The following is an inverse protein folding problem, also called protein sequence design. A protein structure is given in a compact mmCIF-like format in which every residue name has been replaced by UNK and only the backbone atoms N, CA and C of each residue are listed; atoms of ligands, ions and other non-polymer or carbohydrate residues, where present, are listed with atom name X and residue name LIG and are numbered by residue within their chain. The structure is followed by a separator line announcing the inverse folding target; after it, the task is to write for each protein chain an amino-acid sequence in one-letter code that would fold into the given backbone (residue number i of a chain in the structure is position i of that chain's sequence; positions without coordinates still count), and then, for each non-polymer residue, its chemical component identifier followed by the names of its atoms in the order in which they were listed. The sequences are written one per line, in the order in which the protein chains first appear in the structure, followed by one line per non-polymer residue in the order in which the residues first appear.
data_IF_889876364999
#
_entry.id   IF_889876364999
#
_cell.length_a   1.000
_cell.length_b   1.000
_cell.length_c   1.000
_cell.angle_alpha   90.00
_cell.angle_beta   90.00
_cell.angle_gamma   90.00
#
_symmetry.space_group_name_H-M   'P 1'
#
loop_
_entity.id
_entity.type
_entity.pdbx_description
1 polymer ?
#
# COMPACT_ATOMS: atom_id res chain seq x y z
N UNK A 1 -21.66 17.36 10.46
CA UNK A 1 -20.60 17.03 9.25
C UNK A 1 -19.28 17.46 9.09
N UNK A 2 -18.70 18.41 10.00
CA UNK A 2 -17.84 19.51 9.62
C UNK A 2 -16.68 19.01 10.89
N UNK A 3 -17.73 18.34 12.08
CA UNK A 3 -16.73 17.75 13.44
C UNK A 3 -15.70 16.37 12.67
N UNK A 4 -16.29 15.67 11.99
CA UNK A 4 -15.48 14.44 11.42
C UNK A 4 -14.35 14.72 10.50
N UNK A 5 -14.41 15.62 9.89
CA UNK A 5 -13.37 16.14 8.88
C UNK A 5 -12.10 17.62 9.79
N UNK A 6 -12.69 17.43 11.22
CA UNK A 6 -11.50 18.23 11.73
C UNK A 6 -11.06 17.48 12.87
N UNK A 7 -11.57 16.00 13.37
CA UNK A 7 -10.99 15.26 13.75
C UNK A 7 -9.46 14.44 12.80
N UNK A 8 -9.73 14.43 11.22
CA UNK A 8 -8.64 13.93 10.15
C UNK A 8 -7.73 14.79 10.19
N UNK A 9 -8.10 16.28 10.34
CA UNK A 9 -7.10 17.64 10.43
C UNK A 9 -6.33 17.23 11.98
N UNK A 10 -6.63 17.04 12.50
CA UNK A 10 -6.10 16.98 14.36
C UNK A 10 -4.39 17.00 14.29
N UNK A 11 -3.39 17.35 14.47
CA UNK A 11 -2.50 17.43 14.19
C UNK A 11 -1.75 16.26 15.85
N UNK A 12 -2.56 16.08 16.53
CA UNK A 12 -2.56 15.18 17.85
C UNK A 12 -3.42 14.16 17.27
N UNK A 13 -3.51 13.78 15.98
CA UNK A 13 -4.35 12.67 15.73
C UNK A 13 -3.83 11.30 16.07
N UNK A 14 -3.10 10.88 16.75
CA UNK A 14 -2.71 9.82 17.73
C UNK A 14 -4.04 8.63 17.51
N UNK A 15 -4.13 7.88 16.39
CA UNK A 15 -5.07 7.00 15.83
C UNK A 15 -4.50 6.33 17.23
N UNK A 16 -4.89 5.97 18.01
CA UNK A 16 -4.84 4.77 19.17
C UNK A 16 -5.82 3.94 18.70
N UNK A 17 -4.76 3.03 17.62
CA UNK A 17 -5.05 1.57 17.47
C UNK A 17 -4.61 0.99 18.77
N UNK A 18 -5.84 0.43 19.69
CA UNK A 18 -5.78 -0.22 20.43
C UNK A 18 -5.46 -1.96 19.87
N UNK A 19 -4.13 -2.36 20.80
CA UNK A 19 -3.42 -3.05 20.32
C UNK A 19 -4.25 -3.92 19.90
N UNK A 20 -3.68 -4.63 19.10
CA UNK A 20 -4.65 -5.53 18.03
C UNK A 20 -4.70 -6.61 18.58
N UNK A 21 -5.49 -7.48 19.12
CA UNK A 21 -5.54 -9.11 19.71
C UNK A 21 -5.84 -9.58 18.28
N UNK A 22 -5.25 -9.93 17.36
CA UNK A 22 -5.18 -10.87 16.52
C UNK A 22 -4.87 -12.17 16.55
N UNK A 23 -6.28 -13.15 16.66
CA UNK A 23 -5.91 -14.50 16.83
C UNK A 23 -5.48 -15.05 15.32
N UNK A 24 -4.32 -16.14 15.35
CA UNK A 24 -3.20 -16.59 14.90
C UNK A 24 -3.81 -16.33 13.17
N UNK A 25 -5.28 -16.58 13.08
CA UNK A 25 -5.64 -16.09 11.78
C UNK A 25 -6.43 -14.70 11.32
N UNK A 26 -5.74 -14.25 10.04
CA UNK A 26 -6.21 -12.57 9.85
C UNK A 26 -7.80 -13.37 8.89
N UNK A 27 -8.60 -12.99 9.51
CA UNK A 27 -10.11 -13.41 9.03
C UNK A 27 -10.70 -12.43 7.86
N UNK A 28 -10.24 -11.21 8.46
CA UNK A 28 -10.39 -9.71 7.44
C UNK A 28 -9.91 -9.93 5.83
N UNK A 29 -8.98 -10.90 5.87
CA UNK A 29 -9.18 -10.87 4.35
C UNK A 29 -9.97 -11.59 3.54
N UNK A 30 -10.00 -11.08 2.48
CA UNK A 30 -10.52 -12.06 1.07
C UNK A 30 -9.86 -13.56 1.28
N UNK A 31 -10.34 -14.41 1.06
CA UNK A 31 -9.89 -15.56 0.87
C UNK A 31 -9.47 -15.81 -0.06
N UNK A 32 -8.32 -16.39 -0.98
CA UNK A 32 -7.51 -16.84 -1.82
C UNK A 32 -8.21 -17.63 -3.01
N UNK A 33 -8.01 -16.27 -4.04
CA UNK A 33 -8.67 -16.38 -5.27
C UNK A 33 -8.80 -17.95 -6.21
N UNK A 34 -10.03 -18.26 -6.88
CA UNK A 34 -9.53 -19.67 -6.88
C UNK A 34 -8.95 -19.67 -8.54
N UNK A 35 -9.09 -18.35 -9.30
CA UNK A 35 -8.00 -18.25 -10.56
C UNK A 35 -6.82 -18.35 -10.70
N UNK A 36 -6.28 -17.97 -9.68
CA UNK A 36 -4.83 -18.34 -8.89
C UNK A 36 -3.92 -19.31 -9.36
N UNK A 37 -3.30 -19.85 -10.05
CA UNK A 37 -2.45 -21.36 -10.26
C UNK A 37 -2.27 -21.80 -8.83
N UNK A 38 -2.31 -23.23 -8.31
CA UNK A 38 -1.48 -23.85 -7.47
C UNK A 38 0.07 -23.28 -7.53
N UNK A 39 1.10 -23.30 -9.00
CA UNK A 39 1.88 -23.09 -9.09
C UNK A 39 2.12 -21.24 -8.38
N UNK A 40 1.70 -20.63 -8.77
CA UNK A 40 1.67 -19.12 -8.21
C UNK A 40 1.66 -18.82 -7.07
N UNK A 41 0.20 -19.83 -6.28
CA UNK A 41 0.36 -19.59 -4.97
C UNK A 41 1.60 -20.32 -4.30
N UNK A 42 1.82 -20.80 -4.57
CA UNK A 42 3.09 -21.22 -3.69
C UNK A 42 4.48 -20.49 -4.04
N UNK A 43 4.62 -19.78 -5.16
CA UNK A 43 5.67 -18.49 -5.45
C UNK A 43 5.38 -17.63 -4.42
N UNK A 44 3.80 -17.13 -4.64
CA UNK A 44 3.37 -16.01 -3.80
C UNK A 44 3.63 -16.36 -2.32
N UNK A 45 3.73 -18.08 -1.55
CA UNK A 45 3.89 -18.49 -0.31
C UNK A 45 5.39 -18.45 -0.19
N UNK A 46 6.18 -18.28 -1.46
CA UNK A 46 7.74 -18.84 -1.01
C UNK A 46 8.65 -17.40 -0.91
N UNK A 47 7.61 -16.39 -1.16
CA UNK A 47 8.05 -14.57 -1.31
C UNK A 47 7.46 -13.86 -0.14
N UNK A 48 6.58 -14.78 1.01
CA UNK A 48 6.17 -14.17 2.06
C UNK A 48 5.02 -13.41 1.50
N UNK A 49 4.71 -13.27 0.38
CA UNK A 49 3.51 -12.26 -0.10
C UNK A 49 2.07 -12.21 0.35
N UNK A 50 1.72 -13.61 1.05
CA UNK A 50 0.34 -14.16 1.37
C UNK A 50 0.51 -13.64 2.87
N UNK A 51 1.60 -13.28 3.57
CA UNK A 51 2.22 -13.30 5.02
C UNK A 51 1.83 -12.01 5.55
N UNK A 52 0.87 -11.89 6.86
CA UNK A 52 0.08 -10.59 7.36
C UNK A 52 1.67 -10.28 8.42
N UNK A 53 2.27 -9.17 8.66
CA UNK A 53 3.33 -9.08 10.13
C UNK A 53 2.76 -9.40 11.59
N UNK A 54 3.44 -9.17 12.14
CA UNK A 54 2.91 -9.51 13.43
C UNK A 54 2.03 -8.58 14.08
N UNK A 55 1.25 -8.53 15.19
CA UNK A 55 0.16 -7.44 15.46
C UNK A 55 1.11 -6.44 15.75
N UNK A 56 1.75 -6.57 16.36
CA UNK A 56 3.10 -5.03 16.84
C UNK A 56 3.61 -4.42 15.45
N UNK A 57 3.64 -5.10 14.96
CA UNK A 57 4.51 -3.95 13.35
C UNK A 57 3.49 -4.11 12.69
N UNK A 58 2.29 -4.75 11.96
CA UNK A 58 1.27 -4.15 11.65
C UNK A 58 0.71 -3.22 12.46
N UNK A 59 0.41 -2.52 13.51
CA UNK A 59 -0.02 -1.72 14.05
C UNK A 59 1.01 -0.76 13.89
N UNK A 60 1.84 -0.63 13.86
CA UNK A 60 2.99 0.71 13.77
C UNK A 60 2.94 1.11 12.25
N UNK A 61 3.03 -0.15 11.59
CA UNK A 61 2.58 0.34 10.04
C UNK A 61 1.46 1.07 9.69
N UNK A 62 0.44 0.37 10.08
CA UNK A 62 -0.37 1.40 9.89
C UNK A 62 -0.86 2.17 10.18
N UNK A 63 -0.57 2.40 11.65
CA UNK A 63 -0.52 3.94 12.36
C UNK A 63 0.40 4.91 11.28
N UNK A 64 1.38 4.50 10.98
CA UNK A 64 2.56 5.51 10.43
C UNK A 64 2.11 5.81 9.02
N UNK A 65 1.28 5.02 8.31
CA UNK A 65 0.33 5.44 6.87
C UNK A 65 -1.14 6.65 7.51
N UNK A 66 -1.27 6.02 8.03
CA UNK A 66 -2.61 7.09 8.83
C UNK A 66 -2.43 8.79 9.30
N UNK A 67 -0.96 8.54 9.95
CA UNK A 67 -0.28 9.90 10.66
C UNK A 67 0.56 10.64 9.18
N UNK A 68 1.27 9.76 8.57
CA UNK A 68 1.85 10.13 7.35
C UNK A 68 1.55 10.52 5.80
N UNK A 69 1.28 9.49 5.65
CA UNK A 69 0.64 9.26 4.02
C UNK A 69 -0.77 9.76 4.10
N UNK A 70 -1.67 9.24 4.63
CA UNK A 70 -3.31 9.28 4.20
C UNK A 70 -3.84 11.41 4.54
N UNK A 71 -2.31 11.82 4.66
CA UNK A 71 -2.64 13.58 4.89
C UNK A 71 -2.86 13.79 3.27
N UNK A 72 -1.75 12.61 2.59
CA UNK A 72 -1.24 13.23 1.29
C UNK A 72 -2.03 12.82 0.35
N UNK A 73 -2.77 11.56 0.34
CA UNK A 73 -3.25 10.52 -0.67
C UNK A 73 -4.31 9.71 0.63
N UNK A 74 -5.49 9.82 0.47
CA UNK A 74 -6.62 9.36 1.37
C UNK A 74 -7.13 8.41 0.09
N UNK A 75 -6.61 7.40 0.05
CA UNK A 75 -7.21 6.71 -0.91
C UNK A 75 -8.14 5.85 -0.43
N UNK A 76 -8.02 5.34 1.06
CA UNK A 76 -8.60 4.40 1.79
C UNK A 76 -10.21 5.23 2.42
N UNK A 77 -10.89 4.25 2.30
CA UNK A 77 -11.75 4.37 3.76
C UNK A 77 -11.65 4.23 4.83
N UNK A 78 -10.65 4.95 6.06
CA UNK A 78 -10.46 4.78 7.43
C UNK A 78 -11.58 3.83 7.99
N UNK A 79 -13.01 4.56 7.72
CA UNK A 79 -13.71 3.91 8.92
C UNK A 79 -14.36 2.75 8.40
N UNK A 80 -13.92 2.19 7.78
CA UNK A 80 -14.16 0.31 7.12
C UNK A 80 -13.04 -0.19 7.04
N UNK A 81 -11.39 0.31 6.77
CA UNK A 81 -10.17 -0.30 6.71
C UNK A 81 -10.27 -0.87 8.37
N UNK A 82 -9.91 0.37 9.06
CA UNK A 82 -8.65 0.40 10.50
C UNK A 82 -10.38 -1.00 11.28
N UNK A 83 -11.36 -0.78 11.75
CA UNK A 83 -12.16 -1.28 12.37
C UNK A 83 -12.26 -2.51 11.86
N UNK A 84 -12.08 -2.92 10.54
CA UNK A 84 -12.20 -4.28 10.19
C UNK A 84 -11.18 -4.89 10.63
N UNK A 85 -10.06 -4.35 10.67
CA UNK A 85 -8.25 -5.13 11.32
C UNK A 85 -8.99 -5.36 12.43
N UNK A 86 -8.61 -3.96 13.03
CA UNK A 86 -8.42 -4.42 14.50
C UNK A 86 -9.51 -5.49 15.20
N UNK A 87 -11.30 -5.40 14.29
CA UNK A 87 -12.02 -6.63 15.19
C UNK A 87 -11.79 -7.84 14.79
N UNK A 88 -11.26 -7.81 13.42
CA UNK A 88 -10.78 -9.34 12.79
C UNK A 88 -12.12 -9.48 12.46
N UNK A 89 -12.58 -8.52 11.53
CA UNK A 89 -13.84 -8.94 11.38
C UNK A 89 -13.75 -9.90 9.88
N UNK A 90 -14.47 -10.93 9.76
CA UNK A 90 -14.33 -12.03 8.65
C UNK A 90 -15.29 -11.32 7.42
N UNK A 91 -16.51 -10.41 7.33
CA UNK A 91 -17.47 -9.86 6.82
C UNK A 91 -16.39 -8.92 6.09
N UNK A 92 -15.76 -8.10 6.65
CA UNK A 92 -15.05 -7.37 5.48
C UNK A 92 -14.49 -7.37 4.38
N UNK A 93 -13.97 -8.27 4.33
CA UNK A 93 -13.27 -9.02 2.81
C UNK A 93 -11.79 -7.62 2.28
N UNK A 94 -10.87 -7.27 2.73
CA UNK A 94 -10.15 -6.65 2.89
C UNK A 94 -8.95 -7.51 2.01
N UNK A 95 -8.87 -6.97 0.38
CA UNK A 95 -7.59 -6.79 -0.43
C UNK A 95 -6.44 -7.24 -0.12
N UNK A 96 -5.89 -8.65 0.02
CA UNK A 96 -4.78 -8.47 0.40
C UNK A 96 -3.63 -7.62 -0.20
N UNK A 97 -3.67 -7.56 -1.75
CA UNK A 97 -3.36 -6.80 -2.56
C UNK A 97 -2.68 -5.62 -1.63
N UNK A 98 -3.98 -4.50 -1.20
CA UNK A 98 -4.07 -3.13 -0.65
C UNK A 98 -3.69 -3.57 0.58
N UNK A 99 -3.76 -4.24 1.15
CA UNK A 99 -3.04 -4.50 2.46
C UNK A 99 -1.66 -4.45 2.63
N UNK A 100 -0.79 -5.31 1.41
CA UNK A 100 0.31 -5.18 1.34
C UNK A 100 0.64 -3.60 0.76
N UNK A 101 0.28 -3.50 0.26
CA UNK A 101 0.55 -1.84 -0.58
C UNK A 101 0.40 -0.44 0.03
N UNK A 102 -0.44 -0.83 1.64
CA UNK A 102 -0.36 -0.31 2.78
C UNK A 102 1.11 0.07 3.58
N UNK A 103 0.89 -1.59 4.00
CA UNK A 103 1.92 -1.24 4.99
C UNK A 103 3.39 -1.10 4.17
N UNK A 104 3.41 -1.36 2.91
CA UNK A 104 4.34 -0.51 2.07
C UNK A 104 4.26 0.94 2.30
N UNK A 105 3.44 1.98 2.02
CA UNK A 105 3.27 3.34 2.33
C UNK A 105 3.78 3.76 4.10
N UNK A 106 3.00 2.87 4.83
CA UNK A 106 3.35 3.03 6.36
C UNK A 106 5.19 2.46 6.39
N UNK A 107 5.55 1.69 5.95
CA UNK A 107 7.16 1.27 6.20
C UNK A 107 8.67 2.58 5.86
N UNK A 108 7.88 3.70 5.27
CA UNK A 108 8.44 4.68 5.11
C UNK A 108 8.64 5.71 6.29
N UNK A 109 7.74 5.88 7.05
CA UNK A 109 7.27 6.18 8.30
C UNK A 109 7.99 5.43 9.92
N UNK A 110 7.71 4.22 9.37
CA UNK A 110 7.65 3.67 10.92
C UNK A 110 8.43 3.64 12.04
N UNK A 111 8.26 3.47 13.33
CA UNK A 111 9.47 3.47 14.08
C UNK A 111 10.07 1.97 13.95
N UNK A 112 11.57 2.12 13.84
CA UNK A 112 12.48 1.66 13.92
C UNK A 112 12.68 0.43 14.83
N UNK A 113 12.36 0.91 15.82
CA UNK A 113 12.12 0.00 16.88
C UNK A 113 11.55 -1.64 16.41
N UNK A 114 10.09 -0.87 16.28
CA UNK A 114 9.72 -2.22 15.47
C UNK A 114 9.93 -3.06 14.48
N UNK A 115 11.07 -2.26 13.43
CA UNK A 115 11.29 -2.90 12.11
C UNK A 115 12.58 -3.62 12.35
N UNK A 116 12.98 -3.26 13.53
CA UNK A 116 14.22 -4.31 14.20
C UNK A 116 13.44 -5.69 14.30
N UNK A 117 12.59 -5.40 15.39
CA UNK A 117 11.68 -6.43 15.87
C UNK A 117 11.39 -7.54 15.37
N UNK A 118 10.88 -6.93 13.95
CA UNK A 118 10.63 -7.78 12.63
C UNK A 118 11.71 -7.95 11.76
N UNK A 119 12.86 -8.22 12.11
CA UNK A 119 14.25 -8.45 11.78
C UNK A 119 14.57 -7.68 10.79
N UNK A 120 14.04 -6.14 10.38
CA UNK A 120 14.88 -5.61 9.36
C UNK A 120 16.05 -4.29 9.64
N UNK A 121 16.65 -3.91 8.98
CA UNK A 121 18.23 -3.62 9.74
C UNK A 121 17.66 -2.49 9.27
N UNK A 122 16.77 -2.03 8.26
CA UNK A 122 17.12 -0.49 7.28
C UNK A 122 15.37 -0.30 7.41
N UNK A 123 14.73 0.48 7.19
CA UNK A 123 13.72 1.39 7.00
C UNK A 123 13.74 0.92 5.17
N UNK A 124 14.77 0.87 4.45
CA UNK A 124 14.87 0.85 3.09
C UNK A 124 14.41 -0.71 3.20
N UNK A 125 14.98 -1.74 3.52
CA UNK A 125 14.79 -2.86 3.19
C UNK A 125 13.39 -3.21 3.54
N UNK A 126 12.93 -2.85 4.66
CA UNK A 126 11.21 -3.12 5.01
C UNK A 126 10.45 -2.95 3.99
N UNK A 127 10.29 -1.47 3.45
CA UNK A 127 9.72 -0.97 2.59
C UNK A 127 9.95 -1.44 1.02
N UNK A 128 11.22 -2.07 0.77
CA UNK A 128 11.36 -2.88 -0.22
C UNK A 128 11.08 -4.14 -0.10
N UNK A 129 10.81 -4.88 0.97
CA UNK A 129 10.49 -6.18 0.88
C UNK A 129 8.47 -5.92 0.83
N UNK A 130 7.90 -5.12 1.83
CA UNK A 130 6.70 -4.93 1.22
C UNK A 130 6.20 -4.42 -0.19
N UNK A 131 6.81 -3.63 -1.05
CA UNK A 131 6.68 -3.05 -2.10
C UNK A 131 6.72 -4.41 -3.07
N UNK A 132 7.97 -5.60 -2.99
CA UNK A 132 8.31 -6.40 -3.61
C UNK A 132 6.75 -7.22 -3.37
N UNK A 133 6.31 -7.54 -2.04
CA UNK A 133 5.35 -8.16 -2.06
C UNK A 133 3.70 -7.99 -2.58
N UNK A 134 3.36 -6.19 -2.62
CA UNK A 134 2.29 -6.17 -3.36
C UNK A 134 2.63 -5.83 -4.55
N UNK A 135 4.22 -5.73 -5.27
CA UNK A 135 4.00 -5.86 -6.73
C UNK A 135 3.81 -7.62 -7.33
N UNK A 136 4.20 -8.19 -6.64
CA UNK A 136 4.09 -9.86 -7.19
C UNK A 136 2.40 -10.07 -7.42
N UNK A 137 1.47 -9.78 -5.71
CA UNK A 137 0.17 -9.83 -5.99
C UNK A 137 -0.36 -9.10 -7.07
N UNK A 138 0.18 -7.68 -7.49
CA UNK A 138 -0.40 -7.04 -8.53
C UNK A 138 -0.20 -7.56 -10.16
N UNK A 139 1.17 -8.58 -9.79
CA UNK A 139 1.41 -8.79 -11.59
C UNK A 139 0.92 -10.01 -11.92
N UNK A 140 0.72 -11.08 -10.40
CA UNK A 140 -0.05 -12.21 -10.54
C UNK A 140 -1.68 -11.94 -10.47
N UNK A 141 -2.07 -10.91 -10.70
CA UNK A 141 -3.57 -10.58 -11.13
C UNK A 141 -4.40 -11.27 -9.67
N UNK A 142 -3.57 -11.31 -8.53
CA UNK A 142 -4.68 -11.46 -7.20
C UNK A 142 -6.06 -10.93 -7.02
N UNK A 143 -5.92 -9.85 -6.97
CA UNK A 143 -7.06 -8.73 -6.97
C UNK A 143 -7.92 -8.47 -8.28
N UNK A 144 -8.95 -8.47 -8.20
CA UNK A 144 -10.23 -8.59 -9.26
C UNK A 144 -11.01 -7.09 -9.29
N UNK A 145 -10.98 -6.48 -7.94
CA UNK A 145 -11.73 -5.55 -7.52
C UNK A 145 -10.92 -4.53 -8.11
N UNK A 146 -11.63 -3.46 -9.39
CA UNK A 146 -10.41 -2.32 -10.03
C UNK A 146 -10.23 -1.08 -8.68
N UNK A 147 -11.11 -1.24 -7.84
CA UNK A 147 -11.12 -0.47 -6.83
C UNK A 147 -9.60 -0.52 -5.97
N UNK A 148 -9.65 -1.70 -5.64
CA UNK A 148 -8.26 -1.87 -4.82
C UNK A 148 -7.26 -1.80 -5.45
N UNK A 149 -7.23 -2.40 -7.17
CA UNK A 149 -6.23 -2.32 -7.94
C UNK A 149 -5.99 -1.11 -8.17
N UNK A 150 -6.31 0.26 -8.60
CA UNK A 150 -6.33 1.45 -8.10
C UNK A 150 -6.31 1.90 -6.95
N UNK A 151 -6.16 2.07 -5.96
CA UNK A 151 -5.65 2.35 -4.83
C UNK A 151 -4.37 1.76 -4.19
N UNK A 152 -4.07 0.22 -4.46
CA UNK A 152 -3.04 -0.11 -4.47
C UNK A 152 -1.93 0.13 -5.85
N UNK A 153 -2.13 0.97 -6.93
CA UNK A 153 -1.26 1.24 -8.12
C UNK A 153 -1.05 2.62 -7.63
N UNK A 154 -2.02 3.32 -7.16
CA UNK A 154 -1.64 4.57 -6.61
C UNK A 154 -0.75 4.83 -5.46
N UNK A 155 -0.70 3.80 -4.10
CA UNK A 155 0.26 3.66 -2.91
C UNK A 155 1.62 2.92 -3.46
N UNK A 156 1.61 1.88 -4.56
CA UNK A 156 2.97 1.61 -5.09
C UNK A 156 3.82 2.86 -6.03
N UNK A 157 3.36 4.07 -6.05
CA UNK A 157 3.53 5.19 -6.99
C UNK A 157 4.26 5.71 -5.86
N UNK A 158 4.62 5.77 -4.41
CA UNK A 158 5.01 6.06 -3.54
C UNK A 158 6.94 5.98 -3.46
N UNK A 159 7.24 4.70 -4.25
CA UNK A 159 7.96 4.19 -4.41
C UNK A 159 9.85 5.17 -4.96
N UNK A 160 10.31 5.43 -3.67
CA UNK A 160 11.41 6.53 -4.76
C UNK A 160 12.39 6.01 -5.15
N UNK A 161 12.42 4.46 -5.05
CA UNK A 161 13.58 3.96 -5.87
C UNK A 161 13.33 3.90 -7.39
N UNK A 162 14.01 4.46 -8.17
CA UNK A 162 13.55 4.40 -9.74
C UNK A 162 13.86 2.65 -10.14
N UNK A 163 13.01 1.94 -9.82
CA UNK A 163 13.36 0.64 -10.19
C UNK A 163 12.52 1.05 -11.82
N UNK A 164 13.60 1.13 -12.71
CA UNK A 164 12.82 1.41 -14.17
C UNK A 164 12.61 -0.09 -14.64
N UNK A 165 12.20 -1.07 -13.91
CA UNK A 165 11.13 -2.08 -13.80
C UNK A 165 9.77 -1.80 -13.98
N UNK A 166 9.63 -1.02 -12.54
CA UNK A 166 7.93 -0.48 -13.05
C UNK A 166 7.72 0.63 -13.86
N UNK A 167 8.74 1.26 -14.08
CA UNK A 167 8.48 2.04 -15.65
C UNK A 167 8.36 1.43 -16.41
N UNK A 168 9.01 0.50 -16.92
CA UNK A 168 9.23 -0.18 -18.33
C UNK A 168 7.79 -1.06 -18.41
N UNK A 169 7.62 -1.37 -17.17
CA UNK A 169 6.08 -2.49 -17.44
C UNK A 169 4.83 -1.11 -17.44
N UNK A 170 5.16 -0.27 -16.91
CA UNK A 170 4.36 0.79 -17.18
C UNK A 170 4.15 1.58 -18.40
N UNK A 171 5.81 1.88 -19.63
CA UNK A 171 5.59 2.27 -20.39
C UNK A 171 5.37 0.86 -21.65
N UNK A 172 5.57 -0.15 -21.06
CA UNK A 172 5.13 -1.29 -22.22
C UNK A 172 3.85 -1.56 -22.55
N UNK A 173 3.00 -0.79 -21.62
CA UNK A 173 1.56 -0.48 -21.77
C UNK A 173 0.90 0.38 -22.53
N UNK A 174 2.20 1.31 -22.37
CA UNK A 174 1.41 2.59 -23.50
C UNK A 174 2.54 3.11 -24.53
N UNK A 175 3.31 2.01 -25.14
CA UNK A 175 3.71 2.04 -26.29
C UNK A 175 3.07 1.35 -27.56
N UNK A 176 2.42 2.07 -28.40
CA UNK A 176 1.49 1.61 -29.48
C UNK A 176 2.80 0.48 -30.25
N UNK A 177 1.84 -0.49 -30.23
CA UNK A 177 2.95 -1.65 -30.94
C UNK A 177 1.38 -2.71 -31.30
N UNK A 178 0.81 -2.38 -32.55
CA UNK A 178 0.26 -3.19 -33.10
C UNK A 178 -0.84 -4.18 -32.10
N UNK A 179 -2.27 -4.03 -31.93
CA UNK A 179 -3.09 -4.96 -32.19
C UNK A 179 -3.87 -5.15 -30.76
N UNK A 180 -4.21 -4.59 -29.92
CA UNK A 180 -4.63 -4.73 -29.14
C UNK A 180 -5.84 -3.67 -28.01
N UNK A 181 -7.16 -3.43 -28.84
CA UNK A 181 -8.12 -2.36 -29.04
C UNK A 181 -8.47 -3.54 -28.44
N UNK A 182 -8.92 -3.69 -26.85
CA UNK A 182 -10.35 -3.51 -26.09
C UNK A 182 -9.75 -4.00 -24.66
N UNK A 183 -10.53 -3.23 -23.72
CA UNK A 183 -10.88 -2.74 -22.22
C UNK A 183 -9.89 -2.26 -21.38
N UNK A 184 -8.27 -1.89 -22.09
CA UNK A 184 -7.55 -1.52 -20.41
C UNK A 184 -6.76 -0.54 -20.89
N UNK A 185 -6.35 -0.34 -21.91
CA UNK A 185 -5.37 0.92 -22.90
C UNK A 185 -5.84 2.44 -23.20
N UNK A 186 -7.29 2.46 -22.36
CA UNK A 186 -7.48 3.76 -22.51
C UNK A 186 -8.16 4.98 -21.39
N UNK A 187 -8.02 3.85 -20.36
CA UNK A 187 -7.81 4.88 -19.14
C UNK A 187 -6.37 5.12 -18.60
N UNK A 188 -5.29 4.43 -18.31
CA UNK A 188 -3.91 4.64 -18.42
C UNK A 188 -3.05 5.84 -19.30
N UNK A 189 -3.76 5.64 -20.59
CA UNK A 189 -3.00 6.60 -21.42
C UNK A 189 -2.67 7.98 -21.48
N UNK A 190 -4.15 8.19 -20.89
CA UNK A 190 -4.42 9.99 -20.74
C UNK A 190 -4.05 10.29 -18.97
N UNK A 191 -3.78 8.96 -18.61
CA UNK A 191 -3.76 9.76 -16.88
C UNK A 191 -2.14 9.49 -16.26
N UNK A 192 -0.96 8.88 -17.34
CA UNK A 192 0.57 8.88 -16.80
C UNK A 192 0.79 10.14 -17.75
N UNK A 193 0.40 10.80 -18.36
CA UNK A 193 1.34 12.69 -18.49
C UNK A 193 0.82 13.61 -17.51
N UNK A 194 -0.59 13.48 -17.11
CA UNK A 194 -0.90 13.65 -15.99
C UNK A 194 -0.55 13.67 -14.48
N UNK A 195 -0.40 12.36 -14.54
CA UNK A 195 0.40 11.52 -12.97
C UNK A 195 1.62 11.81 -12.97
N UNK A 196 2.48 11.64 -13.79
CA UNK A 196 4.04 11.88 -13.85
C UNK A 196 4.03 13.54 -13.27
N UNK A 197 3.69 14.37 -13.53
CA UNK A 197 3.70 16.01 -13.12
C UNK A 197 3.04 16.12 -11.92
N UNK A 198 2.19 15.14 -11.27
CA UNK A 198 1.96 15.36 -10.31
C UNK A 198 2.47 14.74 -9.60
N UNK A 199 3.12 13.30 -9.73
CA UNK A 199 3.99 12.62 -8.62
C UNK A 199 5.31 13.27 -8.50
N UNK A 200 5.72 14.21 -9.47
CA UNK A 200 7.23 15.33 -10.01
C UNK A 200 6.69 16.03 -8.83
N UNK A 201 5.60 16.59 -8.57
CA UNK A 201 5.18 17.59 -7.84
C UNK A 201 4.85 16.90 -6.33
N UNK A 202 4.25 16.35 -6.45
CA UNK A 202 4.15 15.56 -4.55
C UNK A 202 5.27 15.22 -4.16
N UNK A 203 6.38 14.44 -5.26
CA UNK A 203 7.72 14.36 -4.81
C UNK A 203 8.48 15.54 -4.34
N UNK A 204 8.70 16.29 -4.96
CA UNK A 204 9.08 17.36 -4.80
C UNK A 204 8.83 18.34 -3.11
N UNK A 205 7.30 18.41 -3.03
CA UNK A 205 6.86 18.61 -1.99
C UNK A 205 6.88 17.39 -0.51
N UNK A 206 7.10 16.45 -0.60
CA UNK A 206 7.67 15.26 0.14
C UNK A 206 9.46 15.52 0.62
N UNK A 207 10.01 15.98 -0.57
CA UNK A 207 11.28 15.96 -0.06
C UNK A 207 11.41 17.28 0.56
N UNK A 208 10.90 18.62 0.34
CA UNK A 208 11.11 19.68 0.93
C UNK A 208 10.72 19.86 2.74
N UNK A 209 9.42 18.97 2.63
CA UNK A 209 8.78 19.18 4.04
C UNK A 209 9.36 18.22 4.61
N UNK A 210 10.41 17.54 3.85
CA UNK A 210 11.18 16.19 5.14
C UNK A 210 12.69 17.45 5.80
N UNK A 211 13.80 18.20 4.62
CA UNK A 211 14.18 19.14 4.79
C UNK A 211 14.12 20.29 5.75
N UNK A 212 12.74 20.78 6.12
CA UNK A 212 12.17 21.93 6.74
C UNK A 212 12.36 21.24 8.19
N UNK A 213 12.21 19.92 8.38
CA UNK A 213 12.42 19.32 9.83
C UNK A 213 13.30 18.99 10.30
N UNK A 214 14.63 18.79 9.61
CA UNK A 214 15.68 18.60 9.91
C UNK A 214 16.52 19.32 10.37
N UNK A 215 15.92 21.07 10.60
CA UNK A 215 16.61 21.76 10.96
C UNK A 215 15.82 23.04 12.02
N UNK A 216 15.25 22.13 12.77
CA UNK A 216 14.37 23.08 13.40
C UNK A 216 14.85 22.08 15.04
#
# INVERSE_FOLDING_TARGET
MISTIQELIDPDFDPVIEDIDMDDSCQFLKPTPSHIAPDDVEYLRSKNALTVPEPSLLNELLRAYFQWSYNFMPVLNIQDFVPAIVNNDPDANISLLLLQAVLFAGSAFADMNHLRAAGFHTRREARNEFFTRARLLYHLEYEDDPICLLQASLLLTYNNERDDSLQKDMWFWTLPGNDYEDVFGGVFSLEIEWSLSLLDAQRRLMRQSAMFRNYG
#
